data_IF_746867781279
#
_entry.id   IF_746867781279
#
_cell.length_a   1.000
_cell.length_b   1.000
_cell.length_c   1.000
_cell.angle_alpha   90.00
_cell.angle_beta   90.00
_cell.angle_gamma   90.00
#
_symmetry.space_group_name_H-M   'P 1'
#
loop_
_entity.id
_entity.type
_entity.pdbx_description
1 polymer ?
#
# COMPACT_ATOMS: atom_id res chain seq x y z
N UNK A 1 -4.44 -7.57 -29.27
CA UNK A 1 -5.47 -7.04 -28.11
C UNK A 1 -4.84 -8.22 -26.92
N UNK A 2 -4.33 -7.52 -26.04
CA UNK A 2 -4.37 -8.11 -24.22
C UNK A 2 -5.50 -8.62 -24.28
N UNK A 3 -5.85 -9.63 -23.18
CA UNK A 3 -6.66 -10.89 -23.34
C UNK A 3 -7.53 -10.37 -22.53
N UNK A 4 -8.85 -9.74 -22.62
CA UNK A 4 -9.81 -9.37 -21.45
C UNK A 4 -9.81 -10.33 -20.34
N UNK A 5 -9.11 -11.28 -20.04
CA UNK A 5 -8.71 -12.33 -19.02
C UNK A 5 -7.81 -11.57 -17.94
N UNK A 6 -7.06 -11.14 -18.85
CA UNK A 6 -5.49 -10.58 -17.65
C UNK A 6 -6.59 -9.31 -17.00
N UNK A 7 -7.03 -8.65 -17.38
CA UNK A 7 -7.57 -6.95 -16.67
C UNK A 7 -8.60 -7.94 -15.37
N UNK A 8 -9.93 -9.16 -16.07
CA UNK A 8 -10.84 -9.47 -14.87
C UNK A 8 -10.21 -10.44 -14.02
N UNK A 9 -8.60 -11.09 -14.46
CA UNK A 9 -8.24 -11.75 -13.15
C UNK A 9 -7.49 -10.68 -12.15
N UNK A 10 -6.79 -9.75 -12.79
CA UNK A 10 -6.52 -8.44 -11.74
C UNK A 10 -7.57 -7.67 -10.99
N UNK A 11 -8.67 -7.48 -11.41
CA UNK A 11 -9.41 -7.28 -10.50
C UNK A 11 -10.14 -8.01 -9.61
N UNK A 12 -10.13 -9.36 -9.52
CA UNK A 12 -10.22 -9.94 -8.50
C UNK A 12 -8.97 -10.57 -7.64
N UNK A 13 -7.74 -10.04 -8.15
CA UNK A 13 -7.29 -10.10 -7.13
C UNK A 13 -6.69 -8.75 -6.34
N UNK A 14 -7.66 -7.63 -6.95
CA UNK A 14 -7.55 -6.93 -6.22
C UNK A 14 -8.62 -6.61 -4.88
N UNK A 15 -9.94 -7.83 -5.62
CA UNK A 15 -10.67 -7.59 -4.68
C UNK A 15 -10.68 -8.86 -3.64
N UNK A 16 -9.80 -9.78 -3.27
CA UNK A 16 -9.13 -10.56 -2.46
C UNK A 16 -8.18 -10.30 -1.67
N UNK A 17 -7.51 -9.27 -2.30
CA UNK A 17 -6.23 -8.05 -1.35
C UNK A 17 -6.91 -7.99 -0.34
N UNK A 18 -8.07 -6.47 -1.07
CA UNK A 18 -8.38 -5.66 -0.10
C UNK A 18 -9.60 -6.49 1.19
N UNK A 19 -9.88 -8.05 0.95
CA UNK A 19 -10.69 -8.44 2.10
C UNK A 19 -10.03 -9.07 2.72
N UNK A 20 -8.66 -9.93 2.18
CA UNK A 20 -7.67 -9.90 3.47
C UNK A 20 -7.19 -9.15 4.28
N UNK A 21 -7.04 -7.96 3.55
CA UNK A 21 -6.06 -6.82 4.41
C UNK A 21 -7.22 -6.45 5.50
N UNK A 22 -8.72 -6.14 4.79
CA UNK A 22 -9.84 -6.01 6.17
C UNK A 22 -9.98 -7.00 7.62
N UNK A 23 -9.60 -8.17 6.53
CA UNK A 23 -9.52 -9.39 7.86
C UNK A 23 -8.54 -9.31 9.01
N UNK A 24 -7.28 -8.94 8.05
CA UNK A 24 -6.35 -8.89 9.26
C UNK A 24 -6.53 -7.63 9.95
N UNK A 25 -7.47 -6.76 10.06
CA UNK A 25 -7.96 -5.43 10.83
C UNK A 25 -7.34 -3.99 10.06
N UNK A 26 -7.28 -4.02 8.81
CA UNK A 26 -6.28 -2.90 8.43
C UNK A 26 -7.83 -2.08 8.20
N UNK A 27 -7.50 -0.88 8.26
CA UNK A 27 -8.14 0.33 7.45
C UNK A 27 -8.05 -0.02 6.13
N UNK A 28 -8.92 -0.04 5.40
CA UNK A 28 -8.59 -0.66 3.26
C UNK A 28 -9.92 0.64 2.92
N UNK A 29 -9.04 1.91 2.23
CA UNK A 29 -9.64 2.95 2.00
C UNK A 29 -10.73 2.41 0.64
N UNK A 30 -11.70 2.94 0.77
CA UNK A 30 -13.15 2.84 -0.47
C UNK A 30 -12.30 3.25 -1.80
N UNK A 31 -12.90 2.33 -2.71
CA UNK A 31 -12.68 2.50 -4.23
C UNK A 31 -13.10 3.75 -4.44
N UNK A 32 -12.05 5.25 -4.95
CA UNK A 32 -13.03 6.26 -5.16
C UNK A 32 -11.83 7.31 -5.14
N UNK A 33 -11.97 8.47 -5.56
CA UNK A 33 -10.90 9.83 -5.40
C UNK A 33 -10.73 9.31 -3.74
N UNK A 34 -9.32 9.51 -3.62
CA UNK A 34 -9.40 9.82 -1.86
C UNK A 34 -9.82 10.95 -1.47
N UNK A 35 -10.99 11.34 -0.79
CA UNK A 35 -10.99 12.49 -0.21
C UNK A 35 -10.45 12.58 0.64
N UNK A 36 -10.06 13.98 1.32
CA UNK A 36 -9.00 14.29 2.69
C UNK A 36 -9.92 13.64 3.26
N UNK A 37 -11.42 12.99 3.67
CA UNK A 37 -11.68 12.72 4.88
C UNK A 37 -12.30 11.06 5.09
N UNK A 38 -11.33 10.45 4.20
CA UNK A 38 -10.92 9.01 4.02
C UNK A 38 -9.44 9.14 4.74
N UNK A 39 -9.14 9.98 5.39
CA UNK A 39 -7.30 9.65 5.78
C UNK A 39 -7.15 8.92 7.08
N UNK A 40 -6.79 7.69 6.39
CA UNK A 40 -5.95 6.63 7.08
C UNK A 40 -5.97 5.54 6.34
N UNK A 41 -5.30 4.15 6.72
CA UNK A 41 -5.00 2.84 6.62
C UNK A 41 -4.31 2.75 5.06
N UNK A 42 -4.54 1.63 4.36
CA UNK A 42 -4.05 1.96 2.79
C UNK A 42 -4.97 1.67 2.08
N UNK A 43 -4.56 2.70 0.69
CA UNK A 43 -5.16 2.01 -0.44
C UNK A 43 -4.68 0.83 -1.31
N UNK A 44 -5.45 0.37 -1.69
CA UNK A 44 -5.54 -0.88 -3.42
C UNK A 44 -6.25 -0.53 -4.05
N UNK A 45 -5.29 -0.49 -4.86
CA UNK A 45 -5.66 -0.31 -6.71
C UNK A 45 -4.98 -0.78 -7.73
N UNK A 46 -5.74 -0.63 -8.73
CA UNK A 46 -4.83 -0.87 -10.06
C UNK A 46 -3.72 0.45 -10.67
N UNK A 47 -2.66 -0.25 -10.66
CA UNK A 47 -1.42 0.77 -11.42
C UNK A 47 -1.29 0.75 -12.55
N UNK A 48 -1.29 2.11 -13.96
CA UNK A 48 -1.63 2.11 -15.16
C UNK A 48 -0.90 0.75 -15.58
N UNK A 49 -0.51 -0.23 -15.11
CA UNK A 49 0.15 -1.25 -15.70
C UNK A 49 -0.69 -2.11 -15.39
N UNK A 50 -2.04 -2.06 -15.12
CA UNK A 50 -2.99 -2.83 -14.79
C UNK A 50 -2.33 -4.08 -13.51
N UNK A 51 -1.29 -3.78 -12.74
CA UNK A 51 -0.93 -4.35 -11.54
C UNK A 51 -1.60 -3.89 -10.00
N UNK A 52 -2.19 -5.10 -9.81
CA UNK A 52 -2.68 -4.62 -7.88
C UNK A 52 -1.05 -4.13 -7.37
N UNK A 53 -2.01 -3.06 -6.75
CA UNK A 53 -0.79 -2.21 -5.50
C UNK A 53 -1.64 -2.07 -4.07
N UNK A 54 -0.62 -1.92 -3.39
CA UNK A 54 -1.13 -1.83 -2.01
C UNK A 54 -0.03 -0.21 -1.58
N UNK A 55 -0.80 0.76 -1.40
CA UNK A 55 0.33 1.97 -0.58
C UNK A 55 -0.62 1.76 0.43
N UNK A 56 0.38 2.83 1.61
CA UNK A 56 0.02 3.65 2.79
C UNK A 56 -0.17 5.01 2.29
N UNK A 57 -1.50 5.21 2.76
CA UNK A 57 -2.02 6.75 2.77
C UNK A 57 -1.18 7.54 3.98
N UNK A 58 -0.26 8.17 3.80
CA UNK A 58 0.96 8.27 4.45
C UNK A 58 1.40 9.59 5.08
N UNK A 59 -0.42 10.67 4.86
CA UNK A 59 -0.57 12.10 5.43
C UNK A 59 -0.83 11.55 6.65
N UNK A 60 -1.80 10.90 7.24
CA UNK A 60 -2.06 10.79 8.91
C UNK A 60 -1.45 9.48 9.94
N UNK A 61 -0.85 8.23 9.53
CA UNK A 61 -0.30 7.67 10.53
C UNK A 61 1.23 7.76 10.62
N UNK A 62 1.63 8.85 9.90
CA UNK A 62 3.30 9.94 10.57
C UNK A 62 3.01 10.87 11.37
N UNK A 63 1.77 10.98 11.42
CA UNK A 63 1.00 12.11 12.62
C UNK A 63 1.71 13.19 13.32
N UNK A 64 3.26 13.13 13.37
CA UNK A 64 3.99 13.84 14.18
C UNK A 64 5.79 13.99 13.18
N UNK A 65 5.91 12.82 12.65
CA UNK A 65 7.31 13.02 11.35
C UNK A 65 7.05 13.55 10.23
N UNK A 66 6.11 13.34 9.67
CA UNK A 66 5.51 14.00 8.33
C UNK A 66 4.67 15.02 8.38
N UNK A 67 3.78 15.41 9.58
CA UNK A 67 3.48 16.81 9.96
C UNK A 67 4.55 17.71 9.82
N UNK A 68 5.87 17.42 11.01
CA UNK A 68 7.01 18.04 11.15
C UNK A 68 7.83 18.55 9.76
N UNK A 69 8.02 17.34 8.57
CA UNK A 69 8.22 18.06 7.76
C UNK A 69 7.63 18.85 6.55
N UNK A 70 6.45 18.69 7.00
CA UNK A 70 5.24 19.37 5.58
C UNK A 70 4.92 20.96 6.66
N UNK A 71 4.91 21.24 7.47
CA UNK A 71 4.61 22.33 8.13
C UNK A 71 5.86 23.37 8.47
N UNK A 72 6.71 22.82 8.59
CA UNK A 72 7.82 23.48 8.81
C UNK A 72 8.70 23.75 8.16
N UNK A 73 8.80 23.04 6.73
CA UNK A 73 9.96 23.39 5.43
C UNK A 73 11.14 22.16 6.28
N UNK A 74 11.15 22.22 7.59
CA UNK A 74 12.65 21.26 8.49
C UNK A 74 12.99 19.98 8.17
N UNK A 75 13.69 19.83 7.13
CA UNK A 75 14.99 18.68 6.78
C UNK A 75 15.68 18.44 7.39
N UNK A 76 15.25 18.80 8.97
CA UNK A 76 16.41 18.26 9.68
C UNK A 76 16.94 16.67 9.78
N UNK A 77 17.97 16.25 9.93
CA UNK A 77 18.65 14.92 9.99
C UNK A 77 17.39 13.66 10.51
N UNK A 78 17.38 14.31 11.99
CA UNK A 78 16.45 13.79 12.69
C UNK A 78 15.18 13.26 12.43
N UNK A 79 14.29 14.53 12.29
CA UNK A 79 13.00 14.12 11.69
C UNK A 79 12.39 13.39 9.83
N UNK A 80 13.77 13.20 9.44
CA UNK A 80 13.88 12.63 8.05
C UNK A 80 14.23 11.34 8.79
N UNK A 81 15.15 10.97 9.45
CA UNK A 81 15.29 9.49 10.38
C UNK A 81 14.20 9.12 10.26
N UNK A 82 13.44 9.59 11.26
CA UNK A 82 11.80 9.20 12.36
C UNK A 82 11.14 8.63 11.40
N UNK A 83 10.68 9.99 10.12
CA UNK A 83 10.27 9.74 9.08
C UNK A 83 10.28 8.26 8.67
N UNK A 84 11.86 8.32 7.37
CA UNK A 84 12.14 6.61 7.28
C UNK A 84 12.12 5.44 7.90
N UNK A 85 12.70 5.36 9.30
CA UNK A 85 12.46 4.24 10.33
C UNK A 85 10.54 3.98 10.43
N UNK A 86 9.74 4.69 10.89
CA UNK A 86 8.06 4.65 10.78
C UNK A 86 7.74 4.16 9.49
N UNK A 87 8.27 5.04 8.50
CA UNK A 87 7.77 4.13 6.99
C UNK A 87 8.60 2.70 6.46
N UNK A 88 9.77 2.48 7.08
CA UNK A 88 10.41 1.24 6.83
C UNK A 88 9.26 0.41 7.31
N UNK A 89 9.01 0.57 8.95
CA UNK A 89 9.00 -0.35 9.71
C UNK A 89 6.69 -0.67 9.42
N UNK A 90 6.43 0.73 9.03
CA UNK A 90 5.06 0.11 8.53
C UNK A 90 4.87 -0.76 7.45
N UNK A 91 6.45 -0.66 6.40
CA UNK A 91 6.25 -1.16 5.14
C UNK A 91 6.22 -2.77 5.78
N UNK A 92 7.07 -2.83 6.44
CA UNK A 92 7.54 -4.49 7.05
C UNK A 92 6.82 -4.95 7.63
N UNK A 93 5.47 -4.21 8.57
CA UNK A 93 4.27 -4.89 8.80
C UNK A 93 3.47 -5.43 7.90
N UNK A 94 3.43 -4.92 6.79
CA UNK A 94 2.74 -4.68 5.98
C UNK A 94 3.02 -6.26 4.80
N UNK A 95 4.45 -5.63 4.86
CA UNK A 95 4.78 -6.87 3.57
C UNK A 95 4.65 -8.56 4.87
N UNK A 96 4.98 -8.67 5.63
CA UNK A 96 4.76 -9.39 6.67
C UNK A 96 3.44 -10.00 6.32
N UNK A 97 2.58 -9.21 6.64
CA UNK A 97 1.10 -9.54 6.79
C UNK A 97 0.42 -10.07 5.50
N UNK A 98 0.59 -9.53 3.87
CA UNK A 98 0.57 -9.94 2.72
C UNK A 98 1.48 -11.58 2.59
N UNK A 99 2.74 -11.60 3.06
CA UNK A 99 3.41 -12.74 2.96
C UNK A 99 2.71 -13.98 3.47
N UNK A 100 2.06 -13.53 5.16
CA UNK A 100 1.04 -14.42 5.86
C UNK A 100 0.17 -15.09 4.82
N UNK A 101 -0.84 -14.29 4.31
CA UNK A 101 -1.39 -14.50 2.99
C UNK A 101 -1.15 -15.55 1.42
N UNK A 102 -0.09 -15.52 1.57
CA UNK A 102 0.91 -16.19 0.36
C UNK A 102 0.75 -15.10 -0.57
N UNK A 103 0.73 -14.06 -0.48
CA UNK A 103 1.51 -13.08 -1.77
C UNK A 103 2.90 -13.15 -2.50
N UNK A 104 2.94 -12.92 -3.17
CA UNK A 104 4.56 -11.94 -3.67
C UNK A 104 4.38 -10.58 -3.27
N UNK A 105 5.32 -9.77 -3.01
CA UNK A 105 5.22 -8.42 -3.09
C UNK A 105 6.61 -8.32 -3.84
N UNK A 106 6.54 -6.96 -5.07
CA UNK A 106 7.78 -6.14 -5.39
C UNK A 106 7.43 -4.81 -4.84
N UNK A 107 8.51 -4.19 -4.44
CA UNK A 107 8.57 -2.76 -4.19
C UNK A 107 8.80 -1.80 -5.77
N UNK A 108 7.65 -1.08 -5.81
CA UNK A 108 7.53 -0.06 -6.97
C UNK A 108 8.52 0.62 -7.00
N UNK A 109 9.29 0.98 -8.10
CA UNK A 109 10.08 1.93 -8.51
C UNK A 109 9.97 3.49 -7.46
N UNK A 110 9.17 4.02 -7.82
CA UNK A 110 8.04 5.31 -6.95
C UNK A 110 7.09 4.57 -6.34
N UNK A 111 6.69 5.48 -4.97
CA UNK A 111 5.57 5.11 -4.11
C UNK A 111 6.13 4.46 -3.24
N UNK A 112 4.71 4.50 -1.84
CA UNK A 112 5.11 3.75 -0.62
C UNK A 112 4.05 2.75 -0.25
N UNK A 113 4.54 1.60 -0.68
CA UNK A 113 4.17 0.61 -0.70
C UNK A 113 4.93 -0.90 -1.20
N UNK A 114 3.91 -1.50 -1.82
CA UNK A 114 4.07 -2.71 -2.90
C UNK A 114 2.93 -3.23 -3.93
N UNK A 115 3.70 -3.67 -4.84
CA UNK A 115 3.27 -4.19 -6.09
C UNK A 115 2.74 -6.23 -5.88
N UNK A 116 1.60 -6.35 -5.49
CA UNK A 116 0.86 -7.57 -5.19
C UNK A 116 0.72 -8.62 -6.14
N UNK A 117 1.30 -9.52 -6.54
CA UNK A 117 1.15 -10.74 -7.16
C UNK A 117 0.93 -11.66 -6.42
N UNK A 118 -0.58 -12.95 -7.10
CA UNK A 118 -0.99 -13.93 -6.69
C UNK A 118 0.11 -15.23 -5.86
N UNK A 119 -0.45 -15.83 -5.05
CA UNK A 119 0.21 -17.07 -4.55
C UNK A 119 0.91 -18.11 -5.83
N UNK A 120 1.95 -18.11 -5.87
CA UNK A 120 2.86 -19.44 -6.97
C UNK A 120 1.71 -20.27 -6.86
N UNK A 121 1.06 -20.80 -7.80
CA UNK A 121 0.24 -21.75 -7.77
C UNK A 121 1.67 -22.94 -7.92
N UNK A 122 1.39 -24.03 -6.89
CA UNK A 122 2.67 -25.45 -6.91
C UNK A 122 2.20 -25.94 -8.64
N UNK A 123 3.24 -26.10 -8.64
CA UNK A 123 3.58 -26.80 -10.23
C UNK A 123 2.81 -28.05 -10.04
#
# INVERSE_FOLDING_TARGET
>A
MPRDDDGQQAELLLDQVRFDLISAGFHVAPPGPLTDEHQGGVVVHLDDDHQVTVDWLTHHRLDAAALDMVEADRLEEDVVTRYETVSTTMNTALATVLHAFGYRTSRPLFGTGFTVQPPRTAP
#
